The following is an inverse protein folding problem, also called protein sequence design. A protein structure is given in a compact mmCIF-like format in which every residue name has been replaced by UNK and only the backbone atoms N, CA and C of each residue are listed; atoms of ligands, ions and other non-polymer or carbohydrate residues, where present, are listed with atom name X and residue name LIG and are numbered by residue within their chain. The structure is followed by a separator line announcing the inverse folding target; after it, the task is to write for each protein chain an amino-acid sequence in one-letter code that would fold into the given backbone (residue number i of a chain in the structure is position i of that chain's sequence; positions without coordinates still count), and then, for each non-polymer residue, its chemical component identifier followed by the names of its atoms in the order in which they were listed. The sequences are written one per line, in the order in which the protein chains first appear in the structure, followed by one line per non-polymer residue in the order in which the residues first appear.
data_IF_059649443236
#
_entry.id   IF_059649443236
#
_cell.length_a   1.000
_cell.length_b   1.000
_cell.length_c   1.000
_cell.angle_alpha   90.00
_cell.angle_beta   90.00
_cell.angle_gamma   90.00
#
_symmetry.space_group_name_H-M   'P 1'
#
loop_
_entity.id
_entity.type
_entity.pdbx_description
1 polymer ?
#
# COMPACT_ATOMS: atom_id res chain seq x y z
N UNK A 1 6.36 5.58 28.61
CA UNK A 1 5.70 6.36 27.41
C UNK A 1 4.21 5.31 27.60
N UNK A 2 3.24 6.10 27.12
CA UNK A 2 2.34 5.26 26.94
C UNK A 2 1.84 4.55 26.00
N UNK A 3 2.33 3.56 25.47
CA UNK A 3 1.81 2.83 24.00
C UNK A 3 0.47 2.76 23.95
N UNK A 4 -0.55 2.55 24.55
CA UNK A 4 -1.57 2.77 23.86
C UNK A 4 -2.36 4.03 23.69
N UNK A 5 -2.37 4.72 24.40
CA UNK A 5 -2.33 6.40 23.76
C UNK A 5 -1.92 6.73 22.00
N UNK A 6 -0.33 7.03 22.42
CA UNK A 6 0.63 6.75 21.12
C UNK A 6 -0.14 5.83 19.74
N UNK A 7 -0.76 4.27 20.06
CA UNK A 7 -0.89 3.48 18.94
C UNK A 7 -2.81 4.27 19.08
N UNK A 8 -3.53 4.96 19.67
CA UNK A 8 -4.19 5.38 19.20
C UNK A 8 -4.35 6.42 18.41
N UNK A 9 -3.28 7.66 18.79
CA UNK A 9 -3.27 8.60 17.89
C UNK A 9 -2.83 8.23 16.69
N UNK A 10 -1.75 7.52 16.22
CA UNK A 10 -1.13 6.95 15.41
C UNK A 10 -1.69 6.54 13.98
N UNK A 11 -2.70 5.40 14.84
CA UNK A 11 -3.40 4.95 13.86
C UNK A 11 -5.29 6.17 13.24
N UNK A 12 -4.74 7.05 13.60
CA UNK A 12 -5.58 8.01 13.27
C UNK A 12 -4.86 8.74 12.16
N UNK A 13 -4.13 9.12 11.97
CA UNK A 13 -2.99 9.72 10.95
C UNK A 13 -2.65 8.97 9.98
N UNK A 14 -3.45 7.54 9.50
CA UNK A 14 -3.66 6.93 8.58
C UNK A 14 -4.32 7.52 7.49
N UNK A 15 -4.01 7.46 5.82
CA UNK A 15 -5.18 8.15 4.99
C UNK A 15 -5.69 7.15 4.45
N UNK A 16 -6.44 7.29 3.73
CA UNK A 16 -7.57 6.70 2.51
C UNK A 16 -6.93 5.14 2.16
N UNK A 17 -7.59 4.22 2.25
CA UNK A 17 -6.54 2.35 1.66
C UNK A 17 -6.21 2.92 0.47
N UNK A 18 -5.10 2.56 -0.02
CA UNK A 18 -4.78 2.56 -1.53
C UNK A 18 -4.09 1.36 -2.05
N UNK A 19 -4.54 0.84 -2.85
CA UNK A 19 -3.40 -0.11 -3.80
C UNK A 19 -2.43 0.62 -4.52
N UNK A 20 -1.23 -0.02 -3.99
CA UNK A 20 0.11 0.41 -4.87
C UNK A 20 0.40 -0.54 -5.43
N UNK A 21 0.94 -0.66 -6.88
CA UNK A 21 0.97 -1.45 -7.75
C UNK A 21 2.51 -1.43 -8.79
N UNK A 22 3.55 -2.20 -8.60
CA UNK A 22 4.68 -2.01 -9.19
C UNK A 22 5.09 -3.44 -9.93
N UNK A 23 6.23 -3.48 -10.86
CA UNK A 23 6.38 -4.08 -11.99
C UNK A 23 8.53 -4.16 -12.30
N UNK A 24 8.64 -5.21 -12.28
CA UNK A 24 10.14 -5.15 -12.41
C UNK A 24 10.43 -6.51 -13.50
N UNK A 25 11.17 -6.43 -14.67
CA UNK A 25 11.16 -7.41 -15.25
C UNK A 25 10.01 -7.85 -15.99
N UNK A 26 9.94 -9.70 -15.52
CA UNK A 26 8.48 -10.09 -15.27
C UNK A 26 7.58 -9.99 -14.64
N UNK A 27 8.17 -9.49 -13.11
CA UNK A 27 7.20 -10.05 -12.10
C UNK A 27 6.50 -8.87 -11.88
N UNK A 28 5.44 -8.92 -11.62
CA UNK A 28 4.14 -7.63 -11.28
C UNK A 28 3.39 -8.20 -9.94
N UNK A 29 3.31 -7.12 -8.71
CA UNK A 29 2.93 -7.42 -8.02
C UNK A 29 2.03 -5.54 -7.42
N UNK A 30 1.32 -6.22 -6.12
CA UNK A 30 1.28 -4.87 -5.73
C UNK A 30 0.58 -5.44 -3.81
N UNK A 31 0.71 -4.46 -3.04
CA UNK A 31 0.06 -3.94 -1.69
C UNK A 31 -1.05 -3.14 -1.32
N UNK A 32 -1.48 -3.22 -0.21
CA UNK A 32 -2.48 -2.07 0.51
C UNK A 32 -1.33 -1.08 1.21
N UNK A 33 -1.67 0.07 1.06
CA UNK A 33 -1.54 1.02 1.68
C UNK A 33 -2.34 2.13 2.70
N UNK A 34 -2.12 2.77 3.56
CA UNK A 34 -2.62 3.82 3.92
C UNK A 34 -2.08 4.96 4.33
N UNK A 35 -0.92 4.98 4.20
CA UNK A 35 0.54 5.79 3.76
C UNK A 35 0.50 6.99 2.16
N UNK A 36 -0.40 6.72 1.59
CA UNK A 36 -0.58 7.38 0.03
C UNK A 36 -0.51 9.16 0.88
N UNK A 37 -0.06 10.33 -0.11
CA UNK A 37 -0.33 11.48 0.67
C UNK A 37 -0.07 12.35 -0.68
N UNK A 38 -0.59 13.47 -1.16
CA UNK A 38 -0.43 14.59 -2.15
C UNK A 38 1.02 15.19 -1.66
N UNK A 39 2.02 15.37 -2.44
CA UNK A 39 3.10 16.22 -1.89
C UNK A 39 3.20 17.23 -2.69
N UNK A 40 2.70 17.53 -3.57
CA UNK A 40 2.73 18.81 -4.39
C UNK A 40 1.06 19.58 -4.24
N UNK A 41 1.48 20.75 -4.01
CA UNK A 41 0.18 21.74 -3.90
C UNK A 41 -0.06 22.04 -5.88
N UNK A 42 1.41 22.01 -6.43
CA UNK A 42 1.17 22.49 -7.57
C UNK A 42 0.22 21.37 -8.62
N UNK A 43 -0.51 21.69 -9.43
CA UNK A 43 -1.49 20.84 -10.49
C UNK A 43 -0.62 20.30 -11.41
N UNK A 44 0.30 21.58 -11.69
CA UNK A 44 0.80 21.45 -12.95
C UNK A 44 2.12 20.13 -12.69
N UNK A 45 2.33 19.99 -11.58
CA UNK A 45 3.51 18.96 -11.09
C UNK A 45 3.09 18.21 -9.97
N UNK A 46 2.47 17.36 -10.14
CA UNK A 46 1.68 16.95 -9.27
C UNK A 46 2.68 15.95 -8.81
N UNK A 47 2.76 15.32 -7.36
CA UNK A 47 3.88 14.73 -6.35
C UNK A 47 3.04 13.78 -5.95
N UNK A 48 3.20 12.35 -4.95
CA UNK A 48 2.55 11.75 -3.98
C UNK A 48 3.69 11.05 -3.18
N UNK A 49 3.50 11.29 -2.23
CA UNK A 49 4.34 10.05 -1.22
C UNK A 49 3.64 8.61 -0.68
N UNK A 50 4.55 7.94 -0.67
CA UNK A 50 3.50 6.64 -0.13
C UNK A 50 4.86 5.55 0.42
N UNK A 51 4.45 5.02 1.37
CA UNK A 51 4.56 4.77 2.61
C UNK A 51 5.03 3.22 2.36
N UNK A 52 6.13 2.27 2.03
CA UNK A 52 6.27 0.77 1.76
C UNK A 52 7.11 0.13 2.88
N UNK A 53 6.59 -0.80 3.47
CA UNK A 53 7.67 -1.36 4.24
C UNK A 53 8.52 -2.60 3.73
N UNK A 54 9.47 -2.65 3.93
CA UNK A 54 10.61 -3.20 3.27
C UNK A 54 10.53 -4.94 3.05
N UNK A 55 9.67 -5.19 4.19
CA UNK A 55 9.22 -6.71 4.07
C UNK A 55 8.68 -7.28 3.20
N UNK A 56 8.04 -6.14 2.36
CA UNK A 56 6.71 -6.35 1.30
C UNK A 56 8.00 -6.84 -0.09
N UNK A 57 7.50 -7.61 -0.57
CA UNK A 57 7.88 -7.72 -2.24
C UNK A 57 7.65 -6.49 -3.12
N UNK A 58 7.08 -5.95 -3.60
CA UNK A 58 5.97 -4.78 -3.93
C UNK A 58 7.53 -3.82 -3.90
N UNK A 59 7.86 -3.39 -2.18
CA UNK A 59 9.14 -2.28 -2.08
C UNK A 59 10.15 -3.13 -3.02
N UNK A 60 10.86 -4.16 -3.13
CA UNK A 60 12.07 -4.24 -4.25
C UNK A 60 11.72 -4.14 -5.29
N UNK A 61 10.67 -4.70 -5.89
CA UNK A 61 9.87 -4.08 -7.23
C UNK A 61 9.51 -2.36 -7.79
N UNK A 62 9.38 -1.82 -6.42
CA UNK A 62 9.24 -0.63 -6.81
C UNK A 62 10.81 -0.02 -6.86
N UNK A 63 11.86 -0.42 -5.37
CA UNK A 63 13.57 0.03 -5.30
C UNK A 63 14.18 -0.30 -7.11
N UNK A 64 13.96 -1.29 -7.68
CA UNK A 64 14.06 -1.89 -8.72
C UNK A 64 13.82 -1.23 -10.37
N UNK A 65 12.38 -1.18 -10.75
CA UNK A 65 12.13 -0.60 -11.87
C UNK A 65 11.61 1.00 -11.29
N UNK A 66 12.03 1.57 -10.25
CA UNK A 66 11.94 3.39 -9.81
C UNK A 66 10.43 3.41 -10.33
N UNK A 67 9.19 3.07 -10.26
CA UNK A 67 8.11 3.14 -10.78
C UNK A 67 6.86 2.33 -10.16
N UNK A 68 6.21 3.12 -9.85
CA UNK A 68 4.49 2.59 -9.40
C UNK A 68 2.94 3.30 -9.34
N UNK A 69 2.41 2.61 -9.29
CA UNK A 69 0.79 3.13 -9.46
C UNK A 69 0.16 3.10 -8.22
N UNK A 70 -0.54 3.98 -7.97
CA UNK A 70 -1.44 4.58 -6.43
C UNK A 70 -3.16 4.40 -7.17
N UNK A 71 -3.89 3.10 -6.34
CA UNK A 71 -5.20 2.72 -7.20
C UNK A 71 -5.87 3.33 -5.68
N UNK A 72 -6.26 4.44 -5.76
CA UNK A 72 -7.98 4.93 -4.28
C UNK A 72 -8.76 3.94 -4.32
N UNK A 73 -8.90 3.21 -3.13
CA UNK A 73 -10.16 2.17 -2.89
C UNK A 73 -11.70 2.60 -2.53
N UNK A 74 -12.77 1.63 -3.26
CA UNK A 74 -13.81 2.11 -2.25
C UNK A 74 -14.03 1.24 -1.83
N UNK A 75 -15.17 1.61 -0.32
CA UNK A 75 -15.81 0.94 0.01
C UNK A 75 -16.00 -0.63 -0.26
N UNK A 76 -16.67 -0.81 -1.56
CA UNK A 76 -17.07 -2.11 -1.98
C UNK A 76 -16.25 -2.96 -2.43
N UNK A 77 -14.72 -2.64 -2.44
CA UNK A 77 -13.66 -3.13 -3.09
C UNK A 77 -12.54 -4.02 -2.00
N UNK A 78 -13.31 -4.76 -0.37
CA UNK A 78 -13.00 -5.33 0.41
C UNK A 78 -12.28 -6.78 0.12
N UNK A 79 -12.53 -7.46 -1.28
CA UNK A 79 -11.93 -8.55 -1.61
C UNK A 79 -10.72 -8.07 -2.29
N UNK A 80 -10.45 -6.85 -2.85
CA UNK A 80 -9.59 -6.62 -3.31
C UNK A 80 -8.27 -6.70 -1.99
N UNK A 81 -8.57 -5.55 -1.21
CA UNK A 81 -8.33 -5.06 0.19
C UNK A 81 -7.47 -6.56 0.53
N UNK A 82 -8.18 -7.69 0.80
CA UNK A 82 -7.92 -8.99 1.25
C UNK A 82 -6.33 -9.55 0.61
N UNK A 83 -7.07 -9.96 -1.05
CA UNK A 83 -5.98 -10.18 -1.88
C UNK A 83 -4.86 -9.58 -1.71
N UNK A 84 -4.45 -7.98 -2.01
CA UNK A 84 -3.15 -7.55 -2.00
C UNK A 84 -2.82 -7.37 -1.01
N UNK A 85 -3.32 -7.36 -0.10
CA UNK A 85 -2.77 -6.94 1.74
C UNK A 85 -2.79 -7.63 2.26
N UNK A 86 -3.41 -9.13 2.94
CA UNK A 86 -3.77 -9.77 3.60
C UNK A 86 -2.59 -11.54 3.49
N UNK A 87 -1.56 -11.34 2.53
CA UNK A 87 -0.88 -11.58 1.87
C UNK A 87 0.57 -11.51 1.33
N UNK A 88 1.59 -12.30 1.67
CA UNK A 88 3.07 -12.03 1.38
C UNK A 88 2.96 -12.54 -0.30
N UNK A 89 3.62 -11.43 -1.18
CA UNK A 89 4.33 -11.49 -2.16
C UNK A 89 5.80 -12.50 -2.05
N UNK A 90 6.51 -12.63 -1.25
CA UNK A 90 7.34 -13.14 -0.80
C UNK A 90 7.34 -14.93 -0.84
N UNK A 91 5.94 -15.36 -0.45
CA UNK A 91 5.29 -16.58 0.18
C UNK A 91 5.33 -17.12 -1.69
N UNK A 92 5.67 -16.73 -2.69
CA UNK A 92 5.13 -17.22 -3.77
C UNK A 92 3.45 -17.06 -4.25
N UNK A 93 2.68 -16.21 -3.54
CA UNK A 93 1.10 -16.30 -3.98
C UNK A 93 1.00 -14.69 -4.95
N UNK A 94 0.75 -15.43 -6.11
CA UNK A 94 0.41 -14.48 -7.31
C UNK A 94 -0.79 -13.58 -6.81
N UNK A 95 -0.19 -12.50 -6.51
CA UNK A 95 -1.42 -11.69 -5.71
C UNK A 95 -2.26 -10.76 -6.73
N UNK A 96 -1.90 -10.94 -8.10
CA UNK A 96 -2.71 -10.71 -9.16
C UNK A 96 -3.24 -11.51 -10.10
N UNK A 97 -3.47 -12.51 -9.53
CA UNK A 97 -4.32 -13.88 -9.98
C UNK A 97 -5.92 -13.37 -9.66
N UNK A 98 -6.16 -13.53 -11.55
CA UNK A 98 -7.90 -13.45 -11.29
C UNK A 98 -7.86 -12.14 -11.47
N UNK A 99 -7.75 -11.25 -11.52
CA UNK A 99 -7.35 -9.64 -11.25
C UNK A 99 -6.96 -9.09 -12.81
N UNK A 100 -7.97 -8.25 -13.19
CA UNK A 100 -8.36 -7.08 -14.76
C UNK A 100 -7.38 -6.09 -14.80
N UNK A 101 -5.99 -6.20 -14.99
CA UNK A 101 -5.25 -4.93 -15.29
C UNK A 101 -4.65 -5.09 -16.68
N UNK A 102 -4.18 -4.40 -16.92
CA UNK A 102 -3.02 -4.18 -18.04
C UNK A 102 -1.75 -2.92 -17.38
N UNK A 103 -0.84 -3.07 -18.13
CA UNK A 103 0.59 -1.88 -17.63
C UNK A 103 0.07 -0.91 -18.24
N UNK A 104 0.72 -0.16 -17.25
CA UNK A 104 0.51 1.64 -17.40
C UNK A 104 1.67 1.88 -18.53
N UNK A 105 2.07 3.18 -18.67
CA UNK A 105 3.04 4.17 -19.09
C UNK A 105 4.30 3.73 -18.60
N UNK A 106 4.03 3.61 -17.23
CA UNK A 106 5.66 2.90 -16.42
C UNK A 106 5.89 1.79 -16.70
N UNK A 107 4.88 0.74 -16.87
CA UNK A 107 5.10 -0.67 -16.67
C UNK A 107 4.06 -1.36 -15.75
N UNK A 108 4.25 -0.32 -14.47
CA UNK A 108 3.38 -0.79 -13.36
C UNK A 108 1.90 -1.64 -13.54
N UNK A 109 1.42 -2.44 -13.03
CA UNK A 109 -0.10 -2.76 -13.63
C UNK A 109 -1.12 -1.69 -13.12
N UNK A 110 -1.95 -1.99 -13.87
CA UNK A 110 -2.98 -0.60 -14.01
C UNK A 110 -4.31 -1.46 -13.82
N UNK A 111 -5.03 -1.50 -12.34
CA UNK A 111 -6.10 -2.13 -12.18
C UNK A 111 -7.43 -1.61 -12.57
N UNK A 112 -8.50 -2.63 -13.62
CA UNK A 112 -9.74 -1.74 -13.60
C UNK A 112 -10.41 -1.49 -13.00
N UNK A 113 -10.47 -2.47 -11.94
CA UNK A 113 -12.03 -2.02 -10.90
C UNK A 113 -11.98 -1.12 -9.89
N UNK A 114 -10.84 -0.41 -9.48
CA UNK A 114 -10.42 0.86 -8.72
C UNK A 114 -11.09 2.12 -9.36
N UNK A 115 -11.97 2.96 -8.49
CA UNK A 115 -12.37 4.42 -9.07
C UNK A 115 -11.34 4.90 -9.67
N UNK A 116 -9.90 4.93 -9.85
CA UNK A 116 -8.76 5.81 -10.56
C UNK A 116 -7.98 5.07 -10.48
N UNK A 117 -6.52 5.90 -10.58
CA UNK A 117 -5.44 5.74 -10.84
C UNK A 117 -4.47 7.04 -11.05
N UNK A 118 -3.23 7.13 -10.35
CA UNK A 118 -1.94 7.68 -11.03
C UNK A 118 -0.86 6.73 -10.99
N UNK A 119 0.04 6.95 -11.75
CA UNK A 119 1.24 6.23 -12.16
C UNK A 119 2.24 7.51 -12.18
N UNK A 120 3.35 6.55 -11.17
CA UNK A 120 4.45 7.94 -10.43
C UNK A 120 5.90 7.45 -10.92
N UNK A 121 6.56 8.06 -11.08
CA UNK A 121 8.20 7.71 -11.26
C UNK A 121 9.01 8.33 -9.70
N UNK A 122 9.84 7.64 -9.34
CA UNK A 122 10.42 7.58 -8.03
C UNK A 122 11.53 8.83 -8.17
N UNK A 123 11.22 9.97 -7.71
CA UNK A 123 12.06 11.18 -7.79
C UNK A 123 13.08 11.30 -6.07
N UNK A 124 12.51 10.30 -5.28
CA UNK A 124 13.20 10.72 -4.33
C UNK A 124 12.64 9.10 -2.97
N UNK A 125 13.80 9.21 -2.06
CA UNK A 125 13.37 8.03 -1.22
C UNK A 125 14.12 8.36 0.05
N UNK A 126 13.07 8.35 1.39
CA UNK A 126 13.96 8.26 2.60
C UNK A 126 13.84 6.89 3.33
N UNK A 127 15.04 6.39 3.70
CA UNK A 127 14.88 5.26 4.36
C UNK A 127 14.14 5.46 5.60
N UNK A 128 13.20 4.88 6.46
CA UNK A 128 13.23 4.63 7.60
C UNK A 128 13.08 3.62 8.38
N UNK A 129 14.00 2.63 8.15
CA UNK A 129 14.75 1.40 8.86
C UNK A 129 13.88 0.19 8.57
N UNK A 130 12.69 0.28 8.74
CA UNK A 130 11.68 -0.88 8.40
C UNK A 130 10.74 -0.36 7.03
N UNK A 131 11.03 1.08 6.76
CA UNK A 131 10.09 1.11 5.41
C UNK A 131 10.70 1.90 4.83
N UNK A 132 10.56 2.42 3.80
CA UNK A 132 10.95 3.63 2.76
C UNK A 132 9.72 4.57 2.27
N UNK A 133 9.64 5.67 2.54
CA UNK A 133 9.14 6.61 2.05
C UNK A 133 9.40 7.17 0.67
N UNK A 134 8.70 7.13 -0.32
CA UNK A 134 8.99 6.90 -1.75
C UNK A 134 8.37 7.99 -2.20
N UNK A 135 9.17 9.13 -3.03
CA UNK A 135 8.78 10.57 -3.57
C UNK A 135 8.44 10.21 -4.71
N UNK A 136 7.05 10.36 -5.64
CA UNK A 136 7.11 9.85 -7.29
C UNK A 136 6.50 11.37 -7.70
N UNK A 137 6.91 11.62 -8.52
CA UNK A 137 6.23 12.39 -9.67
C UNK A 137 5.11 11.80 -9.95
N UNK A 138 3.77 12.00 -10.82
CA UNK A 138 2.95 12.03 -11.24
C UNK A 138 3.55 11.67 -12.65
N UNK A 139 2.83 10.98 -13.33
CA UNK A 139 3.52 10.90 -15.06
C UNK A 139 1.88 10.17 -15.75
N UNK A 140 1.15 9.98 -15.17
CA UNK A 140 0.23 10.11 -15.61
C UNK A 140 -1.24 9.79 -14.68
N UNK A 141 -2.30 9.63 -15.29
CA UNK A 141 -3.67 9.02 -14.42
C UNK A 141 -4.59 9.16 -14.62
N UNK A 142 -5.64 8.56 -14.61
CA UNK A 142 -7.76 8.87 -14.82
C UNK A 142 -8.35 8.57 -13.82
N UNK A 143 -9.48 9.37 -13.85
CA UNK A 143 -10.70 8.98 -12.73
C UNK A 143 -11.40 8.72 -13.15
N UNK A 144 -12.35 7.09 -12.92
CA UNK A 144 -13.42 6.78 -13.56
C UNK A 144 -14.53 6.80 -12.69
N UNK A 145 -14.69 7.32 -11.43
CA UNK A 145 -15.31 6.73 -9.88
C UNK A 145 -16.56 7.59 -10.08
N UNK A 146 -16.79 8.96 -10.52
CA UNK A 146 -17.46 9.97 -10.29
C UNK A 146 -17.20 10.48 -9.08
N UNK A 147 -18.45 10.63 -8.12
CA UNK A 147 -18.19 11.18 -6.49
C UNK A 147 -18.14 10.19 -5.69
N UNK A 148 -17.43 8.85 -6.24
CA UNK A 148 -16.85 7.94 -5.25
C UNK A 148 -16.12 8.22 -4.18
N UNK A 149 -16.49 7.96 -2.92
CA UNK A 149 -15.33 8.55 -1.78
C UNK A 149 -14.40 7.63 -1.11
N UNK A 150 -13.37 7.83 -0.97
CA UNK A 150 -12.66 6.53 -0.82
C UNK A 150 -12.37 6.45 0.47
N UNK A 151 -12.64 5.33 0.79
CA UNK A 151 -12.69 4.81 2.08
C UNK A 151 -11.32 4.86 3.48
N UNK A 152 -11.50 4.89 4.60
CA UNK A 152 -10.64 4.86 5.12
C UNK A 152 -10.42 3.51 6.17
N UNK A 153 -9.17 3.06 6.31
CA UNK A 153 -8.91 1.87 6.80
C UNK A 153 -9.57 1.11 8.31
N UNK A 154 -10.08 1.88 9.30
CA UNK A 154 -10.68 1.29 9.80
C UNK A 154 -11.95 0.96 9.75
N UNK A 155 -13.03 2.09 8.66
CA UNK A 155 -13.72 2.29 8.42
C UNK A 155 -14.00 0.36 7.17
N UNK A 156 -12.95 0.52 6.47
CA UNK A 156 -12.92 -1.02 5.76
C UNK A 156 -12.85 -2.12 6.69
N UNK A 157 -11.94 -2.10 7.36
CA UNK A 157 -11.39 -3.17 8.02
C UNK A 157 -12.41 -3.61 9.42
N UNK A 158 -13.57 -2.22 9.24
CA UNK A 158 -14.38 -2.84 10.68
C UNK A 158 -15.76 -2.96 9.52
N UNK A 159 -15.87 -3.12 8.72
CA UNK A 159 -17.00 -3.71 7.58
C UNK A 159 -16.98 -5.17 7.21
N UNK A 160 -15.46 -5.53 7.40
CA UNK A 160 -15.14 -7.11 6.82
C UNK A 160 -15.81 -8.16 7.70
N UNK A 161 -15.87 -9.09 7.24
CA UNK A 161 -16.61 -10.45 7.87
C UNK A 161 -15.19 -10.45 9.11
N UNK A 162 -15.54 -11.27 10.26
CA UNK A 162 -14.85 -11.21 11.54
C UNK A 162 -14.03 -12.32 11.06
N UNK A 163 -13.84 -13.13 10.07
CA UNK A 163 -12.88 -14.48 9.92
C UNK A 163 -11.84 -13.51 8.88
N UNK A 164 -12.34 -12.54 7.82
CA UNK A 164 -11.17 -11.30 7.29
C UNK A 164 -10.54 -10.85 8.05
N UNK A 165 -11.16 -9.76 9.31
CA UNK A 165 -10.88 -9.16 10.29
C UNK A 165 -9.24 -10.27 11.23
N UNK A 166 -9.40 -11.81 11.56
CA UNK A 166 -8.32 -12.34 11.96
C UNK A 166 -7.50 -12.70 11.14
N UNK A 167 -7.64 -12.66 10.18
CA UNK A 167 -6.57 -13.11 8.84
C UNK A 167 -5.76 -12.01 8.86
N UNK A 168 -6.23 -10.51 9.01
CA UNK A 168 -5.51 -9.29 8.69
C UNK A 168 -4.89 -9.19 10.40
N UNK A 169 -5.33 -9.83 11.51
CA UNK A 169 -4.66 -9.43 12.82
C UNK A 169 -3.11 -10.50 12.97
N UNK A 170 -3.19 -11.68 12.19
CA UNK A 170 -2.50 -12.19 12.17
C UNK A 170 -0.86 -12.00 10.98
N UNK A 171 -1.86 -11.39 9.20
CA UNK A 171 -0.92 -10.36 8.44
C UNK A 171 -0.25 -9.33 9.58
N UNK A 172 -0.69 -8.56 10.06
CA UNK A 172 -0.43 -7.67 10.50
C UNK A 172 0.31 -8.10 12.05
N UNK A 173 0.20 -8.96 12.94
CA UNK A 173 1.35 -9.44 13.46
C UNK A 173 2.71 -9.72 12.76
N UNK A 174 2.69 -10.87 12.00
CA UNK A 174 3.61 -11.16 11.18
C UNK A 174 4.62 -9.75 10.65
N UNK A 175 4.18 -9.23 9.84
CA UNK A 175 4.46 -7.38 9.55
C UNK A 175 5.20 -7.17 10.45
N UNK A 176 4.54 -7.25 12.15
CA UNK A 176 5.37 -6.05 12.96
C UNK A 176 6.91 -6.85 13.50
N UNK A 177 6.53 -8.59 13.87
CA UNK A 177 7.93 -9.02 13.63
C UNK A 177 8.63 -8.59 12.53
N UNK A 178 8.77 -9.13 11.17
CA UNK A 178 9.41 -8.32 10.61
C UNK A 178 9.72 -7.08 10.97
N UNK A 179 8.95 -6.13 10.99
CA UNK A 179 9.67 -4.79 11.35
C UNK A 179 10.89 -4.68 12.37
N UNK A 180 10.11 -5.73 13.76
CA UNK A 180 11.16 -5.55 14.66
C UNK A 180 12.24 -5.76 14.79
N UNK A 181 12.47 -7.27 13.84
CA UNK A 181 13.92 -7.72 13.25
C UNK A 181 14.71 -6.68 12.52
N UNK A 182 14.17 -5.73 11.80
CA UNK A 182 14.56 -5.07 10.94
C UNK A 182 15.25 -3.79 12.07
N UNK A 183 14.65 -3.44 13.28
CA UNK A 183 14.93 -2.12 13.60
C UNK A 183 15.95 -3.00 15.27
N UNK A 184 15.76 -3.94 15.16
CA UNK A 184 16.72 -4.90 15.68
C UNK A 184 16.23 -4.98 17.88
N UNK A 185 14.38 -4.93 18.00
CA UNK A 185 13.70 -4.99 18.71
C UNK A 185 13.31 -6.21 18.98
N UNK A 186 12.91 -6.61 20.18
CA UNK A 186 12.78 -7.95 20.46
C UNK A 186 11.45 -8.29 19.98
N UNK A 187 11.17 -8.85 19.83
CA UNK A 187 9.59 -9.79 18.98
C UNK A 187 8.66 -9.13 20.13
N UNK A 188 8.59 -9.50 21.29
CA UNK A 188 7.82 -9.67 22.46
C UNK A 188 7.64 -8.23 22.48
N UNK A 189 8.36 -7.16 22.55
CA UNK A 189 8.26 -5.55 23.10
C UNK A 189 7.59 -4.91 21.73
N UNK A 190 7.59 -5.71 20.29
CA UNK A 190 6.70 -5.33 19.31
C UNK A 190 5.36 -5.96 19.09
N UNK A 191 5.05 -6.71 20.11
CA UNK A 191 4.22 -6.94 19.76
C UNK A 191 2.69 -6.67 21.30
N UNK A 192 3.34 -6.05 22.07
CA UNK A 192 2.71 -5.13 23.23
C UNK A 192 2.65 -3.87 22.98
#
# INVERSE_FOLDING_TARGET
MDKAAIRRITSRLWGPVCAVMAAHADEAGGQIVVGALSASILLEHPRVLIQIRKANRTHDLIQASRAFAVHPLAADQADLVRQLGFRSGHDGADKLDGLDWTPGVTGSPILAAPPGFIECRVVGALDATDMTVFLGDVVAGEWRGGETPMVQAYEMIGAMPPEWQEEYRRHDRAQREAAARLLGINGDEALA
#
